data_IF_587030686496
#
_entry.id   IF_587030686496
#
_cell.length_a   1.000
_cell.length_b   1.000
_cell.length_c   1.000
_cell.angle_alpha   90.00
_cell.angle_beta   90.00
_cell.angle_gamma   90.00
#
_symmetry.space_group_name_H-M   'P 1'
#
loop_
_entity.id
_entity.type
_entity.pdbx_description
1 polymer ?
#
# COMPACT_ATOMS: atom_id res chain seq x y z
N UNK A 1 13.19 -11.36 2.45
CA UNK A 1 12.54 -10.84 1.82
C UNK A 1 12.22 -10.09 0.78
N UNK A 2 12.72 -9.14 -0.25
CA UNK A 2 12.44 -8.23 -0.33
C UNK A 2 11.26 -8.58 -1.27
N UNK A 3 10.29 -7.56 -1.16
CA UNK A 3 9.03 -7.46 -2.44
C UNK A 3 8.01 -6.46 -1.78
N UNK A 4 7.40 -5.94 -3.24
CA UNK A 4 6.79 -4.79 -3.37
C UNK A 4 5.87 -4.52 -4.15
N UNK A 5 4.44 -4.26 -4.40
CA UNK A 5 3.29 -4.87 -4.99
C UNK A 5 2.44 -3.89 -4.43
N UNK A 6 0.75 -3.88 -5.08
CA UNK A 6 0.04 -3.57 -4.68
C UNK A 6 -1.23 -4.16 -4.31
N UNK A 7 -2.38 -3.81 -2.68
CA UNK A 7 -3.40 -4.76 -2.87
C UNK A 7 -4.55 -3.90 -3.04
N UNK A 8 -5.32 -4.74 -3.30
CA UNK A 8 -6.67 -3.94 -3.23
C UNK A 8 -7.88 -4.75 -2.04
N UNK A 9 -9.38 -4.68 -1.93
CA UNK A 9 -10.08 -4.70 -1.39
C UNK A 9 -11.07 -4.71 -1.93
N UNK A 10 -12.12 -6.06 -2.47
CA UNK A 10 -13.58 -5.91 -3.29
C UNK A 10 -14.38 -6.54 -2.55
N UNK A 11 -15.82 -5.92 -2.25
CA UNK A 11 -16.96 -6.62 -2.03
C UNK A 11 -17.53 -7.98 -3.14
N UNK A 12 -17.83 -8.70 -2.10
CA UNK A 12 -18.17 -10.31 -3.05
C UNK A 12 -19.56 -9.93 -3.14
N UNK A 13 -20.23 -10.92 -4.05
CA UNK A 13 -21.94 -10.66 -4.02
C UNK A 13 -22.41 -11.11 -2.75
N UNK A 14 -21.81 -11.83 -1.92
CA UNK A 14 -22.33 -12.10 -0.35
C UNK A 14 -21.49 -10.90 0.47
N UNK A 15 -21.30 -9.76 0.10
CA UNK A 15 -20.65 -8.66 0.65
C UNK A 15 -19.23 -9.25 1.74
N UNK A 16 -19.01 -10.22 1.69
CA UNK A 16 -17.47 -10.65 2.50
C UNK A 16 -16.38 -9.99 1.04
N UNK A 17 -15.32 -9.32 2.64
CA UNK A 17 -14.40 -8.59 1.46
C UNK A 17 -13.26 -9.86 1.14
N UNK A 18 -13.15 -9.87 -0.50
CA UNK A 18 -11.98 -10.43 -0.57
C UNK A 18 -10.78 -9.84 -0.90
N UNK A 19 -9.42 -9.99 -0.43
CA UNK A 19 -7.93 -9.48 -0.78
C UNK A 19 -7.67 -9.78 -2.33
N UNK A 20 -7.64 -8.94 -2.91
CA UNK A 20 -6.61 -9.04 -4.20
C UNK A 20 -5.33 -8.53 -4.15
N UNK A 21 -3.93 -9.24 -4.83
CA UNK A 21 -2.84 -8.74 -4.22
C UNK A 21 -1.92 -9.28 -5.52
N UNK A 22 -1.26 -8.15 -6.06
CA UNK A 22 0.07 -8.08 -7.09
C UNK A 22 1.20 -8.33 -6.08
N UNK A 23 2.12 -8.81 -5.95
CA UNK A 23 3.55 -9.10 -5.98
C UNK A 23 4.30 -9.26 -6.84
N UNK A 24 5.28 -8.44 -6.79
CA UNK A 24 6.70 -8.48 -7.22
C UNK A 24 7.40 -8.95 -6.36
N UNK A 25 7.90 -10.17 -6.23
CA UNK A 25 9.66 -10.85 -5.84
C UNK A 25 10.58 -11.19 -6.75
N UNK A 26 11.89 -11.84 -5.96
CA UNK A 26 12.59 -12.88 -7.02
C UNK A 26 11.93 -13.86 -7.02
N UNK A 27 12.51 -14.02 -7.83
CA UNK A 27 11.72 -15.49 -8.07
C UNK A 27 12.77 -16.83 -7.31
N UNK A 28 13.93 -16.52 -7.05
CA UNK A 28 14.59 -17.30 -5.66
C UNK A 28 13.44 -17.27 -4.49
N UNK A 29 12.95 -16.32 -3.85
CA UNK A 29 11.74 -16.30 -2.82
C UNK A 29 10.52 -16.90 -2.91
N UNK A 30 10.02 -16.97 -4.59
CA UNK A 30 8.85 -17.14 -4.31
C UNK A 30 8.42 -18.73 -3.62
N UNK A 31 8.81 -19.31 -3.94
CA UNK A 31 8.33 -20.98 -2.79
C UNK A 31 8.28 -20.10 -1.53
N UNK A 32 9.20 -19.87 -0.86
CA UNK A 32 9.08 -18.98 0.87
C UNK A 32 7.73 -18.40 0.42
N UNK A 33 7.58 -17.51 -0.19
CA UNK A 33 6.33 -16.73 -0.14
C UNK A 33 5.11 -17.56 -0.24
N UNK A 34 5.07 -18.12 -1.21
CA UNK A 34 3.87 -19.24 -1.32
C UNK A 34 3.91 -20.65 0.05
N UNK A 35 4.21 -20.51 0.38
CA UNK A 35 4.66 -21.26 2.17
C UNK A 35 4.16 -20.59 2.94
N UNK A 36 4.66 -19.05 2.63
CA UNK A 36 4.12 -18.44 3.67
C UNK A 36 2.36 -17.85 3.91
N UNK A 37 2.42 -17.65 2.41
CA UNK A 37 0.97 -17.25 2.04
C UNK A 37 -0.10 -18.52 2.82
N UNK A 38 0.22 -19.67 2.51
CA UNK A 38 -0.56 -20.77 2.80
C UNK A 38 -0.81 -20.86 4.00
N UNK A 39 0.74 -21.07 4.78
CA UNK A 39 1.03 -21.03 6.28
C UNK A 39 -0.29 -19.97 6.88
N UNK A 40 -0.58 -18.84 6.77
CA UNK A 40 -1.08 -17.44 7.17
C UNK A 40 -2.44 -17.69 6.79
N UNK A 41 -3.21 -17.94 5.58
CA UNK A 41 -4.01 -17.56 5.02
C UNK A 41 -5.28 -18.16 4.37
N UNK A 42 -4.30 -19.62 4.55
CA UNK A 42 -4.84 -20.81 4.00
C UNK A 42 -5.82 -21.52 4.38
N UNK A 43 -7.23 -21.39 5.47
CA UNK A 43 -8.27 -21.87 5.93
C UNK A 43 -9.11 -23.16 5.43
N UNK A 44 -9.25 -23.51 4.11
CA UNK A 44 -9.89 -24.10 3.41
C UNK A 44 -9.23 -24.16 1.53
N UNK A 45 -9.75 -25.16 0.72
CA UNK A 45 -8.51 -25.06 -0.63
C UNK A 45 -9.10 -24.11 -1.30
N UNK A 46 -10.30 -23.48 -1.11
CA UNK A 46 -10.47 -22.00 -1.65
C UNK A 46 -10.26 -21.12 -1.13
N UNK A 47 -9.60 -20.41 -0.20
CA UNK A 47 -9.42 -19.50 0.75
C UNK A 47 -7.92 -18.71 0.47
N UNK A 48 -7.08 -19.23 -0.84
CA UNK A 48 -5.87 -18.71 -1.31
C UNK A 48 -6.21 -19.15 -2.35
N UNK A 49 -5.61 -18.38 -3.63
CA UNK A 49 -5.53 -18.74 -4.74
C UNK A 49 -4.25 -17.64 -5.44
N UNK A 50 -2.80 -18.86 -5.64
CA UNK A 50 -1.71 -17.69 -6.35
C UNK A 50 -1.52 -18.72 -7.77
N UNK A 51 -1.12 -17.34 -8.66
CA UNK A 51 -0.62 -17.20 -9.79
C UNK A 51 0.24 -16.45 -10.17
N UNK A 52 1.08 -16.90 -10.44
CA UNK A 52 2.33 -16.87 -11.17
C UNK A 52 1.53 -15.79 -12.78
N UNK A 53 1.90 -14.46 -13.11
CA UNK A 53 1.69 -13.98 -13.88
C UNK A 53 2.73 -13.76 -15.39
N UNK A 54 1.79 -14.64 -16.28
CA UNK A 54 2.91 -14.74 -17.73
C UNK A 54 2.44 -13.20 -18.00
N UNK A 55 3.54 -12.59 -18.25
CA UNK A 55 3.94 -11.27 -18.64
C UNK A 55 3.30 -10.98 -20.40
N UNK A 56 3.03 -12.25 -21.30
CA UNK A 56 2.77 -12.37 -22.54
C UNK A 56 1.62 -12.47 -22.63
N UNK A 57 0.97 -12.92 -21.91
CA UNK A 57 -0.37 -12.84 -21.74
C UNK A 57 -1.13 -11.45 -20.84
N UNK A 58 -0.85 -11.20 -19.76
CA UNK A 58 -1.56 -9.95 -19.18
C UNK A 58 -0.45 -8.92 -18.48
N UNK A 59 -0.36 -7.70 -18.55
CA UNK A 59 0.68 -6.61 -18.14
C UNK A 59 0.20 -6.56 -16.34
N UNK A 60 1.24 -6.33 -15.55
CA UNK A 60 0.75 -6.31 -14.19
C UNK A 60 -0.22 -5.08 -14.11
N UNK A 61 0.14 -4.28 -14.91
CA UNK A 61 -0.65 -2.39 -15.20
C UNK A 61 -2.55 -2.84 -15.18
N UNK A 62 -2.37 -3.86 -16.08
CA UNK A 62 -3.90 -4.02 -16.68
C UNK A 62 -4.75 -4.69 -15.52
N UNK A 63 -4.19 -5.48 -14.34
CA UNK A 63 -4.57 -5.57 -13.40
C UNK A 63 -4.17 -4.94 -12.25
N UNK A 64 -3.65 -4.01 -12.25
CA UNK A 64 -3.74 -3.01 -11.41
C UNK A 64 -5.06 -2.38 -11.57
N UNK A 65 -5.09 -1.68 -12.89
CA UNK A 65 -6.38 -1.03 -13.27
C UNK A 65 -7.63 -1.61 -13.49
N UNK A 66 -7.40 -2.93 -13.10
CA UNK A 66 -9.41 -3.76 -13.30
C UNK A 66 -9.34 -3.46 -12.46
N UNK A 67 -8.60 -3.54 -10.67
CA UNK A 67 -9.33 -3.19 -9.39
C UNK A 67 -9.35 -2.32 -8.92
N UNK A 68 -8.83 -1.22 -9.45
CA UNK A 68 -8.68 0.04 -8.91
C UNK A 68 -10.07 1.16 -9.91
N UNK A 69 -10.54 0.70 -10.80
CA UNK A 69 -11.69 0.94 -11.88
C UNK A 69 -13.14 0.61 -11.49
N UNK A 70 -13.10 -0.52 -11.17
CA UNK A 70 -14.72 -1.25 -10.50
C UNK A 70 -14.99 -0.19 -9.25
N UNK A 71 -14.30 0.42 -8.78
CA UNK A 71 -15.18 1.23 -7.87
C UNK A 71 -14.88 2.91 -7.82
N UNK A 72 -14.51 3.44 -8.93
CA UNK A 72 -14.73 4.78 -10.14
C UNK A 72 -16.10 4.37 -10.96
N UNK A 73 -16.88 5.29 -11.11
CA UNK A 73 -17.60 5.99 -11.74
C UNK A 73 -17.12 6.16 -12.83
N UNK A 74 -16.69 5.41 -13.75
CA UNK A 74 -16.02 5.00 -15.44
C UNK A 74 -17.49 4.99 -16.25
N UNK A 75 -17.92 5.94 -16.76
CA UNK A 75 -18.85 5.81 -17.78
C UNK A 75 -17.95 5.39 -19.22
N UNK A 76 -17.08 4.33 -19.20
CA UNK A 76 -16.64 3.78 -20.22
C UNK A 76 -17.75 3.08 -21.08
N UNK A 77 -18.61 4.05 -22.48
CA UNK A 77 -19.08 3.68 -23.16
C UNK A 77 -18.27 2.92 -23.81
N UNK A 78 -18.58 1.22 -24.09
CA UNK A 78 -18.03 0.79 -25.26
C UNK A 78 -19.02 0.99 -26.37
N UNK A 79 -18.47 1.74 -27.20
CA UNK A 79 -18.98 2.27 -28.61
C UNK A 79 -19.22 1.05 -29.12
N UNK A 80 -20.45 0.16 -29.12
CA UNK A 80 -20.67 -1.15 -29.87
C UNK A 80 -22.08 -1.42 -29.96
N UNK A 81 -22.98 -0.48 -29.18
CA UNK A 81 -24.79 -0.31 -29.66
C UNK A 81 -25.49 -1.41 -29.23
N UNK A 82 -25.78 -1.21 -28.29
CA UNK A 82 -27.34 -0.91 -27.43
C UNK A 82 -27.26 -1.04 -26.12
N UNK A 83 -27.40 0.16 -25.12
CA UNK A 83 -27.57 -0.03 -23.50
C UNK A 83 -29.33 0.14 -23.29
N UNK A 84 -29.27 -1.02 -23.06
CA UNK A 84 -30.46 -1.36 -22.46
C UNK A 84 -31.20 -0.68 -21.33
N UNK A 85 -32.02 0.80 -21.09
CA UNK A 85 -31.70 1.69 -20.27
C UNK A 85 -33.18 1.16 -19.25
N UNK A 86 -33.17 0.02 -19.16
CA UNK A 86 -34.71 -0.52 -18.17
C UNK A 86 -34.42 -1.04 -16.96
N UNK A 87 -33.11 -1.15 -16.63
CA UNK A 87 -32.47 -1.61 -15.18
C UNK A 87 -31.81 -0.49 -14.33
N UNK A 88 -33.00 -0.26 -13.88
CA UNK A 88 -32.82 0.41 -12.69
C UNK A 88 -31.37 -0.77 -11.48
N UNK A 89 -30.35 -0.95 -11.47
CA UNK A 89 -29.63 -1.76 -11.35
C UNK A 89 -28.82 -0.56 -10.41
N UNK A 90 -28.79 -0.35 -9.04
CA UNK A 90 -27.96 0.09 -8.59
C UNK A 90 -26.08 -0.02 -9.10
N UNK A 91 -25.65 0.87 -9.74
CA UNK A 91 -23.99 0.04 -10.49
C UNK A 91 -23.74 -0.26 -9.62
N UNK A 92 -22.72 -1.04 -9.96
CA UNK A 92 -21.33 -1.85 -8.91
C UNK A 92 -20.53 -1.05 -8.30
N UNK A 93 -20.45 -0.17 -9.25
CA UNK A 93 -19.68 0.92 -7.76
C UNK A 93 -20.10 1.73 -7.20
N UNK A 94 -21.59 2.10 -6.93
CA UNK A 94 -22.36 2.57 -5.93
C UNK A 94 -22.38 1.60 -4.99
N UNK A 95 -22.59 0.68 -4.94
CA UNK A 95 -22.90 -0.66 -4.09
C UNK A 95 -21.55 -0.95 -3.79
N UNK A 96 -20.21 -1.63 -3.97
CA UNK A 96 -18.74 -0.90 -3.82
C UNK A 96 -18.74 0.20 -2.58
N UNK A 97 -18.96 1.81 -3.17
CA UNK A 97 -19.05 2.54 -2.21
C UNK A 97 -19.58 3.01 -0.84
N UNK A 98 -20.92 2.10 -0.94
CA UNK A 98 -21.63 2.14 0.41
C UNK A 98 -21.52 0.88 1.33
N UNK A 99 -20.62 -0.15 0.90
CA UNK A 99 -20.36 -0.83 1.85
C UNK A 99 -18.63 -0.32 2.12
N UNK A 100 -18.42 0.38 1.04
CA UNK A 100 -17.06 1.10 2.02
C UNK A 100 -17.19 2.14 2.65
N UNK A 101 -18.27 3.11 2.78
CA UNK A 101 -18.89 4.26 3.55
C UNK A 101 -19.24 3.53 5.00
N UNK A 102 -19.95 2.35 4.78
CA UNK A 102 -20.71 1.93 6.38
C UNK A 102 -19.20 1.22 6.68
N UNK A 103 -18.68 0.50 6.14
CA UNK A 103 -17.74 -0.70 7.14
C UNK A 103 -15.86 0.06 6.67
N UNK A 104 -15.65 1.51 6.83
CA UNK A 104 -14.59 2.33 6.83
C UNK A 104 -13.47 1.43 6.22
N UNK A 105 -13.51 0.62 4.87
CA UNK A 105 -12.18 -0.22 4.49
C UNK A 105 -11.35 0.43 3.64
N UNK A 106 -10.33 0.34 4.01
CA UNK A 106 -8.97 0.69 2.78
C UNK A 106 -9.82 -0.17 1.51
N UNK A 107 -9.88 0.63 0.21
CA UNK A 107 -9.95 0.07 -0.90
C UNK A 107 -8.20 -0.75 -1.21
N UNK A 108 -7.26 0.03 -1.17
CA UNK A 108 -6.19 -0.69 -1.46
C UNK A 108 -4.96 0.36 -1.00
N UNK A 109 -3.58 -0.37 -1.15
CA UNK A 109 -2.77 0.20 -0.70
C UNK A 109 -1.48 -0.25 -1.49
N UNK A 110 -0.29 0.22 -1.90
CA UNK A 110 0.84 0.11 -2.45
C UNK A 110 1.79 -0.14 -0.99
N UNK A 111 2.41 -1.68 -0.99
CA UNK A 111 3.65 -1.86 -0.17
C UNK A 111 4.81 -2.30 -1.10
N UNK A 112 5.70 -2.40 0.18
CA UNK A 112 7.40 -2.73 -0.20
C UNK A 112 7.67 -1.57 -1.05
N UNK A 113 7.50 -0.80 -1.73
CA UNK A 113 7.82 0.79 -2.20
C UNK A 113 8.90 1.34 -0.75
N UNK A 114 10.17 1.52 -1.65
CA UNK A 114 11.05 2.00 0.01
C UNK A 114 10.57 3.18 0.11
N UNK A 115 10.70 3.44 1.51
CA UNK A 115 10.31 4.80 2.33
C UNK A 115 10.85 6.22 1.34
N UNK A 116 11.24 5.87 0.55
CA UNK A 116 12.25 7.45 -0.14
C UNK A 116 11.32 8.27 -0.57
N UNK A 117 10.21 8.17 -1.14
CA UNK A 117 9.18 8.99 -1.48
C UNK A 117 8.60 9.98 -0.25
N UNK A 118 8.49 8.75 0.62
CA UNK A 118 8.03 9.71 2.44
C UNK A 118 9.11 10.30 2.47
N UNK A 119 10.69 9.99 2.34
CA UNK A 119 11.48 10.32 2.83
C UNK A 119 11.51 12.12 2.30
N UNK A 120 11.50 11.52 1.35
CA UNK A 120 11.67 12.98 0.43
C UNK A 120 10.88 13.96 0.73
N UNK A 121 9.17 13.74 0.69
CA UNK A 121 8.49 14.61 1.55
C UNK A 121 8.17 15.02 2.95
N UNK A 122 9.15 14.17 3.60
CA UNK A 122 9.72 14.34 5.00
C UNK A 122 10.63 15.18 5.50
N UNK A 123 11.99 15.52 4.30
CA UNK A 123 12.89 16.49 4.02
C UNK A 123 11.85 17.85 3.83
N UNK A 124 11.06 17.81 2.65
CA UNK A 124 11.06 19.25 2.26
C UNK A 124 9.68 19.84 3.43
N UNK A 125 9.08 19.03 4.47
CA UNK A 125 8.26 19.33 5.65
C UNK A 125 9.47 20.02 6.82
N UNK A 126 10.45 19.52 6.94
CA UNK A 126 11.74 19.31 7.89
C UNK A 126 12.84 20.36 7.61
N UNK A 127 12.65 21.37 6.88
CA UNK A 127 13.45 22.17 6.26
C UNK A 127 14.70 22.41 7.74
N UNK A 128 14.38 22.69 8.80
CA UNK A 128 14.99 22.99 9.97
C UNK A 128 16.11 21.69 10.22
N UNK A 129 16.26 20.98 9.55
CA UNK A 129 17.32 19.68 9.67
C UNK A 129 18.25 20.12 8.62
N UNK A 130 18.00 20.68 7.61
CA UNK A 130 19.25 21.64 6.83
C UNK A 130 20.54 22.33 7.89
N UNK A 131 21.88 21.81 7.55
CA UNK A 131 23.05 21.83 8.32
C UNK A 131 23.23 21.00 9.79
N UNK A 132 22.22 19.68 9.94
CA UNK A 132 22.42 19.37 10.99
C UNK A 132 22.89 18.22 10.56
N UNK A 133 23.34 17.46 9.62
CA UNK A 133 24.03 15.99 9.20
C UNK A 133 24.16 16.13 7.79
N UNK A 134 25.26 15.95 7.95
CA UNK A 134 25.96 15.94 6.69
C UNK A 134 25.52 14.63 5.12
N UNK A 135 24.78 13.73 5.63
CA UNK A 135 24.28 12.83 4.90
C UNK A 135 22.37 13.09 4.61
N UNK A 136 22.13 13.84 5.81
CA UNK A 136 20.68 14.78 5.76
C UNK A 136 21.06 15.58 4.52
N UNK A 137 22.19 16.78 4.42
CA UNK A 137 21.93 17.88 3.92
C UNK A 137 22.96 17.35 2.35
N UNK A 138 23.29 16.54 2.25
CA UNK A 138 23.18 15.66 0.58
C UNK A 138 22.07 14.76 -0.35
N UNK A 139 21.18 14.54 1.10
CA UNK A 139 19.82 14.42 0.45
C UNK A 139 19.03 15.58 0.19
N UNK A 140 19.44 16.52 0.89
CA UNK A 140 18.32 17.70 0.39
C UNK A 140 19.35 18.35 -0.68
N UNK A 141 20.54 18.36 -1.33
CA UNK A 141 20.88 18.65 -2.33
C UNK A 141 20.21 17.97 -3.19
N UNK A 142 19.84 16.65 -3.17
CA UNK A 142 18.98 16.31 -4.63
C UNK A 142 17.96 16.71 -4.59
N UNK A 143 17.09 16.54 -3.42
CA UNK A 143 15.59 17.37 -3.45
C UNK A 143 15.78 18.61 -3.80
N UNK A 144 16.69 19.45 -3.80
CA UNK A 144 16.73 21.13 -4.24
C UNK A 144 16.90 21.19 -5.99
N UNK A 145 17.71 19.93 -6.30
CA UNK A 145 17.72 19.76 -7.59
C UNK A 145 16.99 18.96 -8.94
N UNK A 146 15.63 18.86 -7.58
CA UNK A 146 14.60 17.95 -8.20
C UNK A 146 15.27 16.77 -8.67
N UNK A 147 16.07 15.71 -7.95
CA UNK A 147 16.74 14.67 -8.40
C UNK A 147 16.52 13.37 -7.87
N UNK A 148 14.81 13.09 -8.24
CA UNK A 148 14.77 11.53 -7.48
C UNK A 148 15.45 10.43 -7.11
N UNK A 149 16.03 10.29 -8.87
CA UNK A 149 16.81 8.99 -8.95
C UNK A 149 18.36 8.66 -8.71
N UNK A 150 19.11 10.34 -8.35
CA UNK A 150 19.81 10.50 -7.71
C UNK A 150 20.03 9.93 -6.31
N UNK A 151 18.80 11.00 -5.41
CA UNK A 151 18.01 10.53 -4.08
C UNK A 151 18.03 9.37 -4.05
N UNK A 152 17.32 8.66 -4.53
CA UNK A 152 16.91 6.97 -4.65
C UNK A 152 17.74 6.12 -3.98
N UNK A 153 18.83 6.13 -5.58
CA UNK A 153 20.23 5.91 -4.69
C UNK A 153 20.65 5.79 -3.91
N UNK A 154 21.03 6.99 -3.44
CA UNK A 154 21.63 7.45 -2.31
C UNK A 154 21.55 7.70 -0.73
N UNK A 155 19.94 7.74 -0.85
CA UNK A 155 19.19 7.56 0.59
C UNK A 155 18.94 6.36 0.92
N UNK A 156 18.75 5.41 0.22
CA UNK A 156 18.66 3.63 -0.06
C UNK A 156 20.04 3.05 1.10
N UNK A 157 19.89 3.04 1.99
CA UNK A 157 21.07 2.39 3.34
C UNK A 157 21.66 3.18 3.94
N UNK A 158 21.78 4.39 3.57
CA UNK A 158 22.02 5.60 4.52
C UNK A 158 21.31 6.48 5.29
N UNK A 159 19.87 6.56 4.74
CA UNK A 159 18.77 6.98 5.55
C UNK A 159 17.41 6.43 5.86
N UNK A 160 16.88 6.63 7.59
CA UNK A 160 15.69 5.88 7.09
C UNK A 160 14.58 6.82 7.65
N UNK A 161 13.49 6.69 7.70
CA UNK A 161 12.23 7.34 8.65
C UNK A 161 11.99 6.31 9.67
N UNK A 162 12.04 6.86 10.88
CA UNK A 162 11.87 6.45 11.99
C UNK A 162 10.49 7.10 12.37
N UNK A 163 9.54 6.03 13.19
CA UNK A 163 8.15 6.48 13.69
C UNK A 163 8.06 6.18 14.60
N UNK A 164 7.67 7.22 15.54
CA UNK A 164 7.43 7.09 17.18
C UNK A 164 5.86 7.12 17.74
N UNK A 165 5.65 5.95 18.39
CA UNK A 165 4.21 5.43 18.59
C UNK A 165 4.06 6.20 20.22
N UNK A 166 2.82 6.13 21.06
CA UNK A 166 2.44 6.26 22.02
C UNK A 166 1.52 4.80 22.05
N UNK A 167 1.79 4.07 22.96
CA UNK A 167 0.66 2.68 23.57
C UNK A 167 -0.83 4.18 23.80
N UNK A 168 -1.25 3.38 23.26
CA UNK A 168 -2.74 3.90 23.44
C UNK A 168 -3.73 2.93 24.43
N UNK A 169 -4.33 3.14 25.26
CA UNK A 169 -4.68 2.25 26.04
C UNK A 169 -6.45 2.33 25.38
N UNK A 170 -7.01 1.29 24.70
CA UNK A 170 -8.13 1.49 24.19
C UNK A 170 -9.38 1.08 24.77
N UNK A 171 -9.12 0.11 26.19
CA UNK A 171 -10.23 0.55 27.42
C UNK A 171 -9.76 0.49 28.52
N UNK A 172 -10.92 1.18 29.43
CA UNK A 172 -10.83 1.26 30.74
C UNK A 172 -12.04 1.19 31.32
N UNK A 173 -12.34 0.07 32.38
CA UNK A 173 -13.19 0.19 33.10
C UNK A 173 -14.57 -0.90 32.26
N UNK A 174 -13.56 -3.06 32.12
CA UNK A 174 -14.07 -3.91 32.06
C UNK A 174 -15.08 -4.44 30.92
N UNK A 175 -14.81 -4.13 29.84
CA UNK A 175 -15.32 -4.69 28.15
C UNK A 175 -14.03 -4.65 27.43
N UNK A 176 -13.76 -6.01 26.92
CA UNK A 176 -12.59 -6.72 25.44
C UNK A 176 -11.55 -5.66 25.74
N UNK A 177 -10.45 -5.81 26.18
CA UNK A 177 -9.03 -6.62 26.17
C UNK A 177 -8.64 -5.22 25.60
N UNK A 178 -6.54 -5.53 26.56
CA UNK A 178 -6.12 -5.29 25.68
C UNK A 178 -5.59 -5.56 23.99
N UNK A 179 -6.02 -4.45 23.06
CA UNK A 179 -5.96 -4.17 21.84
C UNK A 179 -4.80 -3.38 21.58
N UNK A 180 -3.31 -3.71 22.27
CA UNK A 180 -2.66 -2.31 22.04
C UNK A 180 -2.75 -1.82 20.52
N UNK A 181 -3.17 -0.53 20.51
CA UNK A 181 -3.49 0.27 19.61
C UNK A 181 -1.80 1.52 19.76
N UNK A 182 -1.41 1.71 18.58
CA UNK A 182 -0.31 2.57 18.61
C UNK A 182 -0.55 3.76 17.84
N UNK A 183 -1.03 5.04 18.87
CA UNK A 183 -0.79 6.31 18.08
C UNK A 183 0.65 6.43 17.09
N UNK A 184 0.45 7.58 15.99
CA UNK A 184 1.81 8.10 15.34
C UNK A 184 1.85 9.14 16.43
N UNK A 185 3.03 9.57 17.04
CA UNK A 185 3.25 10.70 17.80
C UNK A 185 4.14 11.62 16.75
N UNK A 186 5.24 10.86 16.02
CA UNK A 186 6.23 11.62 15.27
C UNK A 186 7.12 10.71 14.74
N UNK A 187 7.68 11.62 13.43
CA UNK A 187 8.65 10.73 12.25
C UNK A 187 9.68 11.49 12.52
N UNK A 188 10.99 11.13 12.45
CA UNK A 188 12.27 11.35 12.26
C UNK A 188 13.06 10.88 11.68
N UNK A 189 14.08 10.97 10.86
CA UNK A 189 14.99 10.90 9.55
C UNK A 189 16.18 10.50 10.61
N UNK A 190 16.59 9.43 10.23
CA UNK A 190 17.90 9.05 10.87
C UNK A 190 18.58 8.40 9.75
N UNK A 191 20.16 9.05 10.00
CA UNK A 191 21.31 8.03 9.26
C UNK A 191 21.98 7.13 9.94
N UNK A 192 21.45 6.14 9.80
CA UNK A 192 22.29 4.70 9.35
C UNK A 192 23.42 4.34 9.86
N UNK A 193 24.59 5.55 9.18
CA UNK A 193 25.83 5.10 9.09
C UNK A 193 26.51 5.51 10.88
N UNK A 194 25.63 7.12 11.16
CA UNK A 194 25.85 7.69 12.94
C UNK A 194 24.70 7.03 13.38
N UNK A 195 23.86 6.56 13.48
CA UNK A 195 22.35 6.19 14.73
C UNK A 195 22.01 7.57 14.55
N UNK A 196 22.56 8.21 14.35
CA UNK A 196 21.81 10.00 14.88
C UNK A 196 20.69 10.75 14.06
N UNK A 197 20.14 11.24 14.25
CA UNK A 197 18.94 11.42 14.17
C UNK A 197 19.10 13.04 13.63
#
# INVERSE_FOLDING_TARGET
MEMNGFWAVEPHKDQCFHKHALMYVNKKHYDELVILINKHFRHSENAVRIEEIDAKKSKATSYVMKYLTKSFNLEFELKGGVLNVDKLEISNHKKVRAVQALWSVRRYAIFGVKNTLSLWRELKRKSFLKGKNDVIDKAFAFVDKNDFIGFSIFVNGNLKIMRLYSKIQVFKNDLLGDVFGKRLIGKYIIDLSTKEM
#
